data_IF_686015470292
#
_entry.id   IF_686015470292
#
_cell.length_a   1.000
_cell.length_b   1.000
_cell.length_c   1.000
_cell.angle_alpha   90.00
_cell.angle_beta   90.00
_cell.angle_gamma   90.00
#
_symmetry.space_group_name_H-M   'P 1'
#
loop_
_entity.id
_entity.type
_entity.pdbx_description
1 polymer ?
#
# COMPACT_ATOMS: atom_id res chain seq x y z
N UNK A 1 18.57 5.27 -30.66
CA UNK A 1 18.68 6.89 -30.26
C UNK A 1 17.54 6.63 -29.07
N UNK A 2 16.28 5.44 -29.04
CA UNK A 2 14.90 5.64 -28.09
C UNK A 2 15.38 5.18 -26.54
N UNK A 3 16.77 4.19 -26.64
CA UNK A 3 16.49 3.51 -25.50
C UNK A 3 17.33 4.69 -24.88
N UNK A 4 18.30 5.63 -25.01
CA UNK A 4 19.18 6.94 -24.01
C UNK A 4 18.25 7.84 -23.47
N UNK A 5 17.41 8.34 -24.06
CA UNK A 5 16.11 9.57 -24.06
C UNK A 5 15.45 9.18 -22.87
N UNK A 6 15.24 7.63 -22.59
CA UNK A 6 14.26 6.33 -21.61
C UNK A 6 14.83 6.85 -19.93
N UNK A 7 16.85 6.66 -20.01
CA UNK A 7 17.57 6.45 -19.05
C UNK A 7 17.64 8.04 -18.26
N UNK A 8 17.86 8.66 -19.11
CA UNK A 8 18.19 10.49 -18.67
C UNK A 8 17.18 11.19 -17.87
N UNK A 9 15.59 10.26 -18.65
CA UNK A 9 14.51 10.73 -17.54
C UNK A 9 14.27 10.21 -16.77
N UNK A 10 14.62 9.30 -16.30
CA UNK A 10 14.49 8.40 -14.92
C UNK A 10 15.32 8.66 -14.08
N UNK A 11 16.87 9.18 -14.42
CA UNK A 11 17.66 9.63 -13.56
C UNK A 11 17.27 11.23 -13.13
N UNK A 12 16.51 12.04 -14.03
CA UNK A 12 16.54 13.05 -13.38
C UNK A 12 15.28 13.32 -12.24
N UNK A 13 14.40 12.27 -13.06
CA UNK A 13 13.01 11.99 -11.87
C UNK A 13 13.60 11.55 -10.29
N UNK A 14 14.39 10.81 -10.53
CA UNK A 14 14.71 10.14 -9.15
C UNK A 14 15.50 11.00 -8.36
N UNK A 15 16.85 11.85 -9.06
CA UNK A 15 17.25 13.04 -8.07
C UNK A 15 15.52 14.12 -7.66
N UNK A 16 14.89 14.17 -8.76
CA UNK A 16 13.50 15.46 -8.25
C UNK A 16 13.22 14.22 -6.85
N UNK A 17 12.65 13.15 -6.80
CA UNK A 17 12.02 12.71 -5.19
C UNK A 17 13.21 12.13 -4.67
N UNK A 18 14.37 12.34 -4.78
CA UNK A 18 15.15 12.79 -3.22
C UNK A 18 15.19 13.91 -2.65
N UNK A 19 15.23 14.87 -4.00
CA UNK A 19 15.06 16.80 -3.41
C UNK A 19 13.66 16.90 -2.60
N UNK A 20 12.78 16.34 -3.13
CA UNK A 20 11.62 16.62 -2.59
C UNK A 20 11.24 15.53 -1.41
N UNK A 21 11.62 14.45 -1.29
CA UNK A 21 11.80 13.83 0.04
C UNK A 21 12.54 14.90 1.48
N UNK A 22 13.47 15.38 1.11
CA UNK A 22 14.39 15.91 1.78
C UNK A 22 13.43 17.57 2.34
N UNK A 23 12.63 18.21 1.29
CA UNK A 23 11.86 19.23 1.46
C UNK A 23 11.20 19.11 2.13
N UNK A 24 9.81 17.99 1.87
CA UNK A 24 8.82 17.44 2.73
C UNK A 24 9.41 16.99 4.36
N UNK A 25 10.53 16.24 4.36
CA UNK A 25 11.36 16.66 5.82
C UNK A 25 11.30 17.95 6.77
N UNK A 26 11.45 18.43 6.07
CA UNK A 26 11.99 19.72 7.08
C UNK A 26 10.21 20.53 7.02
N UNK A 27 9.32 20.28 6.45
CA UNK A 27 7.90 20.47 6.85
C UNK A 27 7.49 20.44 8.15
N UNK A 28 6.98 20.50 9.79
CA UNK A 28 6.67 19.57 10.49
C UNK A 28 5.01 18.53 10.51
N UNK A 29 4.51 19.33 9.46
CA UNK A 29 3.22 18.27 9.50
C UNK A 29 3.62 17.35 8.83
N UNK A 30 4.33 17.72 7.37
CA UNK A 30 4.83 16.24 6.64
C UNK A 30 5.62 15.52 6.92
N UNK A 31 6.44 15.63 7.61
CA UNK A 31 7.29 15.07 8.55
C UNK A 31 6.73 14.01 9.72
N UNK A 32 5.87 13.89 9.88
CA UNK A 32 4.91 12.91 10.54
C UNK A 32 4.31 12.25 9.93
N UNK A 33 4.11 12.56 8.45
CA UNK A 33 3.86 11.45 7.59
C UNK A 33 5.04 10.83 6.60
N UNK A 34 5.98 11.66 6.58
CA UNK A 34 7.19 11.28 5.76
C UNK A 34 8.17 9.98 6.47
N UNK A 35 7.91 9.90 8.03
CA UNK A 35 8.50 8.79 9.04
C UNK A 35 7.41 7.94 9.69
N UNK A 36 6.16 7.88 9.33
CA UNK A 36 5.71 6.81 9.16
C UNK A 36 5.31 5.83 8.07
N UNK A 37 5.50 6.65 6.67
CA UNK A 37 5.84 5.98 5.56
C UNK A 37 6.79 5.25 5.29
N UNK A 38 7.97 5.75 5.81
CA UNK A 38 9.46 5.47 5.61
C UNK A 38 9.20 4.27 6.01
N UNK A 39 8.83 3.97 7.68
CA UNK A 39 8.93 2.79 8.32
C UNK A 39 8.12 1.74 7.90
N UNK A 40 7.20 1.64 7.20
CA UNK A 40 6.24 0.69 6.47
C UNK A 40 6.77 0.30 5.15
N UNK A 41 7.75 1.36 4.24
CA UNK A 41 8.66 0.78 3.11
C UNK A 41 9.63 0.76 3.70
N UNK A 42 9.98 0.54 4.38
CA UNK A 42 11.43 -0.10 4.73
C UNK A 42 11.23 -1.68 5.01
N UNK A 43 10.31 -2.36 5.21
CA UNK A 43 9.94 -3.70 5.05
C UNK A 43 9.78 -4.15 4.15
N UNK A 44 9.15 -3.18 2.88
CA UNK A 44 8.94 -3.47 1.97
C UNK A 44 10.38 -3.43 0.47
N UNK A 45 11.16 -2.76 0.91
CA UNK A 45 12.72 -2.02 0.22
C UNK A 45 13.33 -2.27 1.08
N UNK A 46 13.69 -3.94 1.87
CA UNK A 46 14.87 -3.65 2.77
C UNK A 46 16.02 -3.85 1.99
N UNK A 47 16.59 -2.95 3.22
CA UNK A 47 18.08 -2.11 2.67
C UNK A 47 18.50 -1.69 1.72
N UNK A 48 17.04 -0.75 0.70
CA UNK A 48 17.76 0.30 -0.20
C UNK A 48 16.89 1.55 0.62
N UNK A 49 17.75 2.65 1.28
CA UNK A 49 16.80 3.71 1.58
C UNK A 49 17.22 4.48 0.39
N UNK A 50 17.60 4.40 -0.57
CA UNK A 50 17.36 5.03 -1.72
C UNK A 50 16.02 4.91 -2.30
N UNK A 51 15.37 3.53 -2.63
CA UNK A 51 14.08 3.26 -3.17
C UNK A 51 13.16 4.23 -2.37
N UNK A 52 13.49 3.51 -0.72
CA UNK A 52 12.40 3.74 0.33
C UNK A 52 11.97 5.43 0.41
N UNK A 53 12.74 6.34 0.39
CA UNK A 53 12.87 7.89 0.16
C UNK A 53 12.60 8.51 -1.03
N UNK A 54 12.58 7.75 -2.27
CA UNK A 54 12.13 7.61 -3.69
C UNK A 54 10.52 7.54 -3.41
N UNK A 55 10.18 6.17 -3.01
CA UNK A 55 9.01 5.81 -2.47
C UNK A 55 7.65 6.76 -2.04
N UNK A 56 8.36 7.24 -0.68
CA UNK A 56 8.47 8.04 0.32
C UNK A 56 8.01 9.16 -0.34
N UNK A 57 8.65 9.98 -0.98
CA UNK A 57 8.32 11.14 -1.89
C UNK A 57 7.55 10.98 -2.50
N UNK A 58 7.35 10.04 -3.66
CA UNK A 58 6.07 9.63 -5.00
C UNK A 58 4.92 9.45 -4.15
N UNK A 59 4.76 9.06 -3.05
CA UNK A 59 3.14 8.28 -2.57
C UNK A 59 2.58 9.98 -1.73
N UNK A 60 3.91 10.82 -1.14
CA UNK A 60 3.46 11.83 -0.56
C UNK A 60 2.66 12.65 -1.84
N UNK A 61 3.55 13.06 -2.94
CA UNK A 61 3.40 14.17 -3.61
C UNK A 61 2.19 13.48 -4.64
N UNK A 62 1.73 12.65 -4.65
CA UNK A 62 0.77 11.80 -5.25
C UNK A 62 -0.07 12.26 -4.68
N UNK A 63 -0.47 11.82 -3.30
CA UNK A 63 -1.60 12.11 -2.12
C UNK A 63 -1.74 13.58 -2.53
N UNK A 64 -0.91 14.83 -2.47
CA UNK A 64 -1.11 15.95 -2.48
C UNK A 64 -1.93 16.54 -3.62
N UNK A 65 -1.35 16.06 -5.02
CA UNK A 65 -1.45 16.15 -5.85
C UNK A 65 -3.38 15.86 -6.19
N UNK A 66 -3.50 15.11 -5.78
CA UNK A 66 -5.27 14.41 -5.15
C UNK A 66 -5.85 15.31 -4.36
N UNK A 67 -5.51 15.46 -3.21
CA UNK A 67 -5.71 16.53 -1.97
C UNK A 67 -6.00 17.61 -2.79
N UNK A 68 -5.32 18.41 -3.38
CA UNK A 68 -5.45 19.70 -3.46
C UNK A 68 -6.51 20.26 -4.81
N UNK A 69 -6.91 19.63 -5.84
CA UNK A 69 -8.23 19.77 -5.99
C UNK A 69 -9.38 19.64 -5.16
N UNK A 70 -9.96 18.77 -4.18
CA UNK A 70 -10.47 18.51 -3.17
C UNK A 70 -10.80 19.52 -1.98
N UNK A 71 -9.32 20.56 -1.76
CA UNK A 71 -9.52 21.96 -0.48
C UNK A 71 -9.90 22.47 -1.72
N UNK A 72 -9.28 22.70 -3.10
CA UNK A 72 -9.97 24.62 -3.77
C UNK A 72 -11.55 24.20 -4.08
N UNK A 73 -12.22 22.73 -3.98
CA UNK A 73 -13.33 22.80 -4.24
C UNK A 73 -14.36 23.01 -3.48
N UNK A 74 -13.83 22.02 -2.04
CA UNK A 74 -14.12 22.79 -1.09
C UNK A 74 -14.43 23.78 -0.37
N UNK A 75 -13.48 24.42 -0.78
CA UNK A 75 -13.28 26.60 -0.54
C UNK A 75 -14.32 26.91 -1.46
N UNK A 76 -14.05 26.54 -2.45
CA UNK A 76 -15.39 27.20 -3.77
C UNK A 76 -16.82 26.96 -3.04
N UNK A 77 -16.93 25.74 -3.05
CA UNK A 77 -18.67 25.22 -2.53
C UNK A 77 -18.97 25.82 -0.87
N UNK A 78 -18.20 26.12 -0.17
CA UNK A 78 -18.17 26.49 1.25
C UNK A 78 -18.31 28.28 1.49
N UNK A 79 -17.99 28.64 0.63
CA UNK A 79 -17.66 30.42 0.49
C UNK A 79 -18.55 31.26 1.78
N UNK A 80 -19.66 30.29 1.72
CA UNK A 80 -20.60 31.08 2.82
C UNK A 80 -20.53 30.98 4.51
N UNK A 81 -20.59 29.78 4.56
CA UNK A 81 -20.00 29.02 5.73
C UNK A 81 -19.09 28.61 6.42
N UNK A 82 -18.49 29.67 6.83
CA UNK A 82 -16.65 29.41 7.59
C UNK A 82 -17.07 28.13 8.52
N UNK A 83 -17.95 27.83 9.60
CA UNK A 83 -17.91 26.84 10.27
C UNK A 83 -18.18 25.49 9.58
N UNK A 84 -18.49 25.12 8.63
CA UNK A 84 -18.79 23.96 7.52
C UNK A 84 -17.72 23.93 6.53
N UNK A 85 -16.79 24.95 6.27
CA UNK A 85 -15.72 24.91 5.44
C UNK A 85 -14.47 25.02 6.34
N UNK A 86 -13.91 25.09 8.08
CA UNK A 86 -13.25 24.88 8.69
C UNK A 86 -13.11 23.05 8.88
N UNK A 87 -14.67 22.62 9.15
CA UNK A 87 -15.15 20.94 9.53
C UNK A 87 -14.14 20.49 8.15
N UNK A 88 -14.88 20.62 7.20
CA UNK A 88 -14.54 19.87 5.78
C UNK A 88 -12.40 20.17 5.74
N UNK A 89 -12.21 21.01 5.39
CA UNK A 89 -10.80 21.18 6.01
C UNK A 89 -9.85 20.11 7.05
N UNK A 90 -10.41 20.10 7.90
CA UNK A 90 -10.11 19.38 9.09
C UNK A 90 -10.32 18.09 8.65
N UNK A 91 -11.57 17.50 8.04
CA UNK A 91 -11.71 16.37 7.96
C UNK A 91 -10.73 15.54 6.30
N UNK A 92 -10.42 16.46 5.24
CA UNK A 92 -9.55 16.83 4.19
C UNK A 92 -7.76 16.00 4.78
N UNK A 93 -7.62 16.32 6.08
CA UNK A 93 -6.58 15.68 6.71
C UNK A 93 -6.61 14.62 7.00
N UNK A 94 -7.67 13.93 7.27
CA UNK A 94 -7.81 12.58 7.66
C UNK A 94 -7.92 11.71 6.41
N UNK A 95 -8.02 12.13 5.11
CA UNK A 95 -7.98 11.80 3.72
C UNK A 95 -6.40 11.54 3.37
N UNK A 96 -5.52 12.66 4.09
CA UNK A 96 -4.14 12.30 3.77
C UNK A 96 -3.48 10.79 4.30
N UNK A 97 -4.06 10.25 5.48
CA UNK A 97 -3.94 9.25 5.99
C UNK A 97 -4.27 8.42 5.60
N UNK A 98 -5.49 8.06 4.74
CA UNK A 98 -6.09 6.74 3.96
C UNK A 98 -5.62 6.78 2.78
N UNK A 99 -5.32 7.84 2.02
CA UNK A 99 -3.92 7.92 0.72
C UNK A 99 -3.14 7.30 0.83
N UNK A 100 -2.10 7.62 2.03
CA UNK A 100 -1.35 7.01 2.44
C UNK A 100 -1.31 5.63 2.49
N UNK A 101 -1.91 5.02 3.46
CA UNK A 101 -2.01 3.99 4.02
C UNK A 101 -2.31 3.11 2.86
N UNK A 102 -3.38 3.71 1.73
CA UNK A 102 -3.73 2.94 0.70
C UNK A 102 -2.97 3.27 -0.63
N UNK A 103 -2.15 3.81 -0.50
CA UNK A 103 -0.60 3.81 -1.75
C UNK A 103 0.18 2.78 -1.14
N UNK A 104 0.38 2.60 -0.12
CA UNK A 104 1.46 1.65 0.75
C UNK A 104 0.64 -0.26 0.33
N UNK A 105 -0.65 -0.42 0.80
CA UNK A 105 -1.38 -1.64 0.63
C UNK A 105 -0.99 -1.82 -0.35
N UNK A 106 -1.25 -1.09 -1.64
CA UNK A 106 -0.90 -1.42 -3.16
C UNK A 106 0.12 -1.73 -3.60
N UNK A 107 1.13 -1.15 -2.74
CA UNK A 107 2.61 -1.30 -2.85
C UNK A 107 2.94 -2.87 -2.34
N UNK A 108 2.17 -3.59 -1.32
CA UNK A 108 2.50 -4.32 -0.83
C UNK A 108 1.85 -5.43 -2.12
N UNK A 109 0.60 -5.41 -1.80
CA UNK A 109 -0.46 -5.97 -2.87
C UNK A 109 0.92 -6.26 -4.23
N UNK A 110 1.45 -5.11 -4.80
CA UNK A 110 1.86 -5.11 -6.28
C UNK A 110 3.14 -6.43 -6.04
N UNK A 111 3.63 -6.36 -4.28
CA UNK A 111 5.07 -7.26 -4.26
C UNK A 111 4.48 -8.53 -4.36
N UNK A 112 3.31 -8.87 -3.95
CA UNK A 112 2.94 -10.20 -3.96
C UNK A 112 2.37 -10.72 -5.46
N UNK A 113 1.73 -10.13 -5.96
CA UNK A 113 1.51 -9.91 -7.91
C UNK A 113 3.15 -10.75 -8.28
N UNK A 114 4.34 -9.97 -8.13
CA UNK A 114 5.50 -10.00 -9.03
C UNK A 114 6.09 -11.24 -7.65
N UNK A 115 5.82 -11.76 -7.05
CA UNK A 115 6.06 -13.32 -6.24
C UNK A 115 5.60 -14.21 -6.56
N UNK A 116 4.09 -14.15 -7.77
CA UNK A 116 3.64 -15.00 -8.17
C UNK A 116 4.04 -15.52 -9.49
N UNK A 117 4.55 -14.42 -10.38
CA UNK A 117 5.28 -14.39 -11.34
C UNK A 117 6.70 -14.92 -10.78
N UNK A 118 7.06 -14.51 -10.11
CA UNK A 118 8.68 -15.28 -9.81
C UNK A 118 8.60 -16.44 -9.13
N UNK A 119 7.88 -17.10 -8.54
CA UNK A 119 7.86 -18.19 -8.54
C UNK A 119 6.95 -19.50 -9.47
N UNK A 120 6.24 -18.75 -10.36
CA UNK A 120 6.06 -19.43 -11.80
C UNK A 120 7.52 -19.44 -12.68
N UNK A 121 8.24 -18.41 -13.06
CA UNK A 121 9.51 -18.11 -13.70
C UNK A 121 10.38 -19.47 -12.81
N UNK A 122 10.60 -19.63 -11.42
CA UNK A 122 11.11 -20.58 -10.91
C UNK A 122 10.78 -22.04 -11.23
N UNK A 123 9.46 -22.18 -11.08
CA UNK A 123 9.47 -23.26 -11.55
C UNK A 123 9.26 -23.80 -13.03
N UNK A 124 9.79 -23.06 -13.81
CA UNK A 124 10.32 -23.58 -14.96
C UNK A 124 12.23 -23.66 -15.12
N UNK A 125 12.45 -22.51 -14.63
CA UNK A 125 14.15 -22.64 -14.60
C UNK A 125 14.50 -23.96 -13.45
N UNK A 126 13.69 -24.34 -12.44
CA UNK A 126 14.07 -25.77 -11.75
C UNK A 126 13.72 -26.87 -12.66
N UNK A 127 12.92 -26.95 -13.72
CA UNK A 127 12.80 -27.52 -14.51
C UNK A 127 14.10 -28.08 -15.57
N UNK A 128 14.55 -26.91 -16.37
CA UNK A 128 15.68 -26.65 -17.08
C UNK A 128 16.65 -27.32 -16.24
N UNK A 129 17.10 -26.67 -15.48
CA UNK A 129 18.57 -26.59 -13.98
C UNK A 129 18.79 -28.04 -13.74
N UNK A 130 17.46 -28.16 -12.83
CA UNK A 130 17.15 -29.17 -12.00
C UNK A 130 18.18 -28.88 -10.71
N UNK A 131 18.35 -27.24 -10.17
CA UNK A 131 19.28 -26.94 -8.77
C UNK A 131 18.34 -25.97 -8.50
N UNK A 132 18.09 -25.73 -7.42
CA UNK A 132 17.33 -24.50 -6.64
C UNK A 132 17.93 -23.42 -6.92
N UNK A 133 19.32 -23.87 -6.38
CA UNK A 133 19.82 -21.73 -6.49
C UNK A 133 20.20 -21.25 -7.59
N UNK A 134 20.24 -22.12 -8.12
CA UNK A 134 20.69 -21.94 -10.11
C UNK A 134 19.30 -21.38 -9.97
N UNK A 135 18.19 -21.82 -10.41
CA UNK A 135 16.71 -21.53 -10.90
C UNK A 135 16.37 -19.96 -10.29
N UNK A 136 16.96 -19.90 -8.96
CA UNK A 136 16.58 -18.65 -8.55
C UNK A 136 17.84 -17.50 -8.65
N UNK A 137 19.03 -17.70 -9.05
CA UNK A 137 19.61 -16.95 -9.56
C UNK A 137 19.08 -16.24 -11.01
N UNK A 138 19.02 -17.38 -12.15
CA UNK A 138 18.50 -16.95 -12.98
C UNK A 138 17.51 -16.20 -13.12
N UNK A 139 16.11 -16.56 -11.93
CA UNK A 139 14.86 -15.52 -12.35
C UNK A 139 15.34 -14.03 -11.66
N UNK A 140 16.42 -14.35 -10.44
CA UNK A 140 16.60 -12.78 -9.66
C UNK A 140 17.36 -12.15 -10.49
N UNK A 141 17.86 -12.40 -12.00
CA UNK A 141 18.52 -11.42 -12.68
C UNK A 141 17.68 -9.92 -13.43
N UNK A 142 16.63 -10.08 -13.06
CA UNK A 142 15.90 -8.64 -13.37
C UNK A 142 15.51 -7.64 -12.43
N UNK A 143 16.43 -6.85 -12.47
CA UNK A 143 16.18 -5.77 -11.68
C UNK A 143 15.49 -4.59 -11.89
N UNK A 144 14.92 -4.62 -12.80
CA UNK A 144 13.29 -3.80 -12.46
C UNK A 144 12.32 -4.48 -11.21
N UNK A 145 12.12 -5.63 -11.06
CA UNK A 145 11.38 -5.94 -10.12
C UNK A 145 11.98 -6.12 -8.56
N UNK A 146 10.78 -5.46 -7.43
CA UNK A 146 11.53 -5.57 -6.18
C UNK A 146 11.44 -7.01 -6.07
N UNK A 147 10.84 -7.75 -6.16
CA UNK A 147 10.70 -9.40 -5.91
C UNK A 147 12.39 -9.90 -6.53
N UNK A 148 12.96 -9.21 -7.13
CA UNK A 148 14.38 -9.92 -7.67
C UNK A 148 15.16 -10.00 -6.96
N UNK A 149 15.47 -8.80 -6.14
CA UNK A 149 16.08 -8.63 -4.69
C UNK A 149 15.73 -9.63 -3.98
N UNK A 150 14.54 -9.53 -3.63
CA UNK A 150 14.47 -10.94 -2.75
C UNK A 150 14.75 -12.58 -2.89
N UNK A 151 15.23 -12.97 -4.01
CA UNK A 151 15.56 -13.75 -4.89
C UNK A 151 16.61 -13.64 -4.69
N UNK A 152 17.61 -12.71 -5.22
CA UNK A 152 19.23 -12.63 -4.43
C UNK A 152 19.83 -12.77 -3.48
N UNK A 153 18.66 -12.29 -2.24
CA UNK A 153 18.97 -12.51 -1.08
C UNK A 153 18.84 -13.75 -0.28
N UNK A 154 18.10 -14.44 -1.21
CA UNK A 154 17.82 -16.09 -0.80
C UNK A 154 18.91 -16.97 -1.38
N UNK A 155 19.22 -16.60 -2.41
CA UNK A 155 20.55 -17.35 -3.22
C UNK A 155 21.42 -16.89 -2.45
N UNK A 156 22.01 -15.48 -1.93
CA UNK A 156 23.52 -15.59 -1.12
C UNK A 156 23.14 -16.33 -0.54
N UNK A 157 22.06 -16.45 0.32
CA UNK A 157 21.53 -17.34 1.98
C UNK A 157 21.99 -18.36 1.51
N UNK A 158 21.40 -19.32 0.25
CA UNK A 158 21.86 -20.82 -0.08
C UNK A 158 23.31 -20.81 0.05
N UNK A 159 23.88 -20.33 -0.74
CA UNK A 159 25.48 -20.38 -1.12
C UNK A 159 26.20 -19.66 0.02
N UNK A 160 25.86 -19.12 1.30
CA UNK A 160 26.56 -18.74 2.19
C UNK A 160 27.57 -19.77 2.84
N UNK A 161 28.58 -19.76 3.92
CA UNK A 161 29.08 -20.83 4.61
C UNK A 161 28.11 -21.24 5.82
N UNK A 162 27.43 -20.42 6.28
CA UNK A 162 26.36 -20.96 7.29
C UNK A 162 25.03 -20.30 6.67
N UNK A 163 24.13 -21.46 5.74
CA UNK A 163 23.16 -20.99 5.03
C UNK A 163 22.06 -20.86 6.42
N UNK A 164 22.03 -21.90 7.69
CA UNK A 164 21.29 -21.70 8.40
C UNK A 164 21.04 -20.58 9.18
N UNK A 165 22.01 -19.76 9.86
CA UNK A 165 22.12 -18.92 10.10
C UNK A 165 21.72 -17.67 9.62
N UNK A 166 22.50 -17.61 8.42
CA UNK A 166 21.65 -16.23 7.58
C UNK A 166 20.02 -16.38 7.39
N UNK A 167 19.49 -17.14 6.86
CA UNK A 167 18.38 -17.78 6.71
C UNK A 167 17.79 -17.45 8.09
N UNK A 168 17.75 -17.94 9.59
CA UNK A 168 17.58 -17.55 10.63
C UNK A 168 17.41 -15.56 10.73
N UNK A 169 18.13 -15.16 10.68
CA UNK A 169 18.36 -13.30 9.92
C UNK A 169 17.36 -13.07 9.16
N UNK A 170 16.96 -13.94 8.02
CA UNK A 170 16.29 -13.24 6.69
C UNK A 170 14.98 -13.67 7.47
N UNK A 171 14.81 -14.49 8.03
CA UNK A 171 13.19 -14.35 8.51
C UNK A 171 12.78 -13.35 9.84
N UNK A 172 13.49 -12.39 10.53
CA UNK A 172 13.37 -11.14 11.08
C UNK A 172 13.05 -10.24 10.36
N UNK A 173 13.66 -9.72 8.90
CA UNK A 173 13.88 -9.00 7.99
C UNK A 173 12.52 -9.40 6.73
N UNK A 174 11.78 -10.67 6.46
CA UNK A 174 11.35 -11.01 4.89
C UNK A 174 9.77 -9.82 5.37
N UNK A 175 9.76 -9.53 3.88
CA UNK A 175 8.89 -8.77 3.73
C UNK A 175 6.95 -9.24 4.18
N UNK A 176 6.87 -10.57 4.08
CA UNK A 176 6.31 -11.95 4.56
C UNK A 176 6.73 -12.79 4.33
N UNK A 177 5.46 -13.50 4.55
CA UNK A 177 5.54 -15.14 5.74
C UNK A 177 5.84 -15.90 3.82
N UNK A 178 5.51 -15.83 3.10
CA UNK A 178 5.66 -16.73 1.84
C UNK A 178 7.21 -16.92 1.36
N UNK A 179 7.74 -15.26 1.23
CA UNK A 179 8.83 -15.34 1.18
C UNK A 179 9.78 -16.43 2.15
N UNK A 180 9.44 -16.22 3.26
CA UNK A 180 9.79 -16.58 4.34
C UNK A 180 9.98 -18.40 4.25
N UNK A 181 8.68 -19.18 4.17
CA UNK A 181 8.29 -20.50 3.59
C UNK A 181 9.15 -20.74 2.05
N UNK A 182 9.25 -19.82 1.43
CA UNK A 182 10.08 -20.65 0.16
C UNK A 182 11.58 -20.29 0.24
N UNK A 183 12.25 -19.38 1.10
CA UNK A 183 13.27 -19.58 1.13
C UNK A 183 13.65 -20.51 2.36
N UNK A 184 12.52 -21.07 3.59
CA UNK A 184 13.32 -22.13 3.96
C UNK A 184 13.13 -23.23 3.05
N UNK A 185 12.04 -23.76 2.49
CA UNK A 185 11.54 -24.49 1.42
C UNK A 185 13.06 -24.83 0.37
N UNK A 186 13.69 -23.85 -0.27
CA UNK A 186 14.83 -23.93 -1.07
C UNK A 186 16.02 -24.50 -0.04
N UNK A 187 16.00 -23.94 0.90
CA UNK A 187 17.43 -23.83 1.75
C UNK A 187 17.15 -25.57 2.17
N UNK A 188 15.95 -26.09 2.69
CA UNK A 188 16.06 -27.82 2.66
C UNK A 188 15.71 -28.52 1.68
N UNK A 189 15.38 -28.41 0.35
CA UNK A 189 15.83 -28.67 -1.04
C UNK A 189 16.80 -28.86 -2.04
N UNK A 190 17.87 -27.83 -1.36
CA UNK A 190 19.06 -27.53 -1.57
C UNK A 190 19.96 -28.92 -0.56
N UNK A 191 19.91 -28.76 0.84
CA UNK A 191 20.53 -29.05 1.48
C UNK A 191 20.24 -30.99 1.45
N UNK A 192 19.05 -31.24 1.23
CA UNK A 192 18.76 -32.51 1.18
C UNK A 192 18.36 -32.81 0.04
N UNK A 193 18.16 -32.26 -0.61
CA UNK A 193 17.47 -32.95 -2.35
C UNK A 193 16.14 -32.90 -2.93
N UNK A 194 15.47 -32.75 -3.68
CA UNK A 194 14.25 -32.85 -3.80
C UNK A 194 14.00 -34.10 -3.78
N UNK A 195 12.63 -34.83 -3.20
CA UNK A 195 12.21 -35.81 -2.82
C UNK A 195 11.32 -36.15 -4.32
N UNK A 196 10.71 -37.05 -4.92
CA UNK A 196 9.84 -37.57 -5.51
C UNK A 196 8.69 -37.92 -4.84
N UNK A 197 7.31 -37.27 -5.12
CA UNK A 197 6.23 -38.37 -4.37
C UNK A 197 5.25 -38.15 -5.44
N UNK A 198 4.66 -39.69 -6.04
CA UNK A 198 4.30 -39.88 -6.85
C UNK A 198 4.83 -39.61 -7.99
N UNK A 199 6.17 -39.57 -8.52
CA UNK A 199 6.80 -39.00 -9.53
C UNK A 199 7.02 -38.03 -9.97
N UNK A 200 6.28 -37.05 -8.92
CA UNK A 200 6.63 -35.33 -8.97
C UNK A 200 7.54 -34.62 -7.81
N UNK A 201 8.04 -33.73 -8.18
CA UNK A 201 8.76 -32.82 -7.51
C UNK A 201 8.41 -32.20 -6.44
N UNK A 202 8.58 -32.67 -4.82
CA UNK A 202 7.62 -32.28 -3.81
C UNK A 202 8.45 -30.83 -4.21
N UNK A 203 9.20 -29.96 -4.48
CA UNK A 203 9.61 -28.65 -4.04
C UNK A 203 8.71 -28.38 -5.10
N UNK A 204 8.41 -28.52 -6.15
CA UNK A 204 7.54 -27.99 -7.24
C UNK A 204 6.42 -27.46 -6.88
N UNK A 205 5.82 -28.78 -6.04
CA UNK A 205 4.52 -28.85 -5.29
C UNK A 205 4.19 -28.13 -4.62
N UNK A 206 5.13 -27.80 -3.45
CA UNK A 206 4.87 -26.89 -2.26
C UNK A 206 5.37 -25.47 -2.69
N UNK A 207 6.10 -24.96 -3.78
CA UNK A 207 5.99 -23.70 -4.48
C UNK A 207 4.75 -23.17 -5.21
N UNK A 208 3.67 -24.38 -5.69
CA UNK A 208 2.43 -24.18 -6.04
C UNK A 208 1.64 -23.92 -5.05
N UNK A 209 1.75 -24.96 -4.14
CA UNK A 209 0.81 -24.77 -2.93
C UNK A 209 0.57 -23.15 -2.54
N UNK A 210 2.34 -22.70 -2.33
CA UNK A 210 2.81 -21.11 -1.96
C UNK A 210 1.89 -20.22 -2.64
N UNK A 211 1.94 -20.73 -4.11
CA UNK A 211 1.37 -19.42 -5.17
C UNK A 211 0.13 -19.57 -4.56
N UNK A 212 -0.54 -20.97 -4.50
CA UNK A 212 -1.99 -20.64 -4.56
C UNK A 212 -2.36 -20.32 -3.03
N UNK A 213 -1.72 -19.97 -1.92
CA UNK A 213 -1.73 -19.20 -1.00
C UNK A 213 -2.15 -17.81 -1.07
N UNK A 214 -1.09 -17.47 -2.41
CA UNK A 214 -0.18 -15.94 -2.35
C UNK A 214 -2.05 -15.57 -3.24
N UNK A 215 -2.66 -16.33 -4.30
CA UNK A 215 -3.74 -15.81 -4.84
C UNK A 215 -4.73 -15.61 -4.15
N UNK A 216 -5.52 -16.69 -3.02
CA UNK A 216 -6.40 -16.40 -2.11
C UNK A 216 -6.32 -15.14 -1.42
N UNK A 217 -4.54 -15.25 -0.82
CA UNK A 217 -4.74 -13.94 0.57
C UNK A 217 -4.58 -12.70 -0.60
N UNK A 218 -4.28 -12.76 -1.76
CA UNK A 218 -4.89 -11.40 -2.57
C UNK A 218 -5.95 -11.02 -2.76
N UNK A 219 -6.79 -11.86 -3.29
CA UNK A 219 -8.51 -11.84 -3.14
C UNK A 219 -9.03 -11.73 -2.09
N UNK A 220 -8.56 -11.94 -1.04
CA UNK A 220 -9.06 -11.49 0.12
C UNK A 220 -8.64 -10.47 0.88
N UNK A 221 -7.92 -9.62 0.77
CA UNK A 221 -7.38 -8.11 0.60
C UNK A 221 -8.04 -7.40 -0.01
N UNK A 222 -8.40 -8.06 -1.67
CA UNK A 222 -9.15 -7.12 -2.60
C UNK A 222 -10.40 -7.01 -1.82
N UNK A 223 -11.19 -8.33 -1.54
CA UNK A 223 -12.46 -7.88 -1.28
C UNK A 223 -12.49 -7.13 0.11
N UNK A 224 -11.40 -7.04 0.76
CA UNK A 224 -11.64 -6.28 1.98
C UNK A 224 -11.72 -4.96 1.85
N UNK A 225 -10.57 -4.35 0.85
CA UNK A 225 -10.66 -3.02 0.18
C UNK A 225 -11.44 -2.75 -0.27
N UNK A 226 -12.11 -3.94 -1.34
CA UNK A 226 -13.21 -2.87 -1.81
C UNK A 226 -14.69 -2.56 -0.82
N UNK A 227 -14.71 -3.52 0.02
CA UNK A 227 -15.37 -3.50 0.74
C UNK A 227 -15.78 -2.28 1.86
N UNK A 228 -14.52 -2.15 2.58
CA UNK A 228 -13.93 -0.85 3.16
C UNK A 228 -14.35 0.40 2.40
N UNK A 229 -13.63 0.14 1.23
CA UNK A 229 -13.39 1.63 0.57
C UNK A 229 -14.95 2.36 0.06
N UNK A 230 -16.04 1.17 0.12
CA UNK A 230 -17.32 1.50 -0.38
C UNK A 230 -18.24 1.95 1.06
N UNK A 231 -17.92 1.42 2.26
CA UNK A 231 -18.03 1.81 3.39
C UNK A 231 -17.66 2.88 3.62
N UNK A 232 -16.51 3.58 3.30
CA UNK A 232 -15.83 4.53 3.60
C UNK A 232 -16.50 5.96 2.46
N UNK A 233 -16.90 5.67 1.37
CA UNK A 233 -17.44 6.18 0.25
C UNK A 233 -18.97 6.91 1.10
N UNK A 234 -20.03 5.72 1.65
CA UNK A 234 -21.23 5.61 2.16
C UNK A 234 -21.07 6.84 3.17
N UNK A 235 -20.44 6.41 3.93
CA UNK A 235 -20.13 7.37 5.81
C UNK A 235 -19.71 8.89 4.99
N UNK A 236 -19.04 9.40 4.13
CA UNK A 236 -19.05 10.33 3.64
C UNK A 236 -19.79 10.92 3.32
N UNK A 237 -20.83 10.52 2.10
CA UNK A 237 -21.88 10.87 1.33
C UNK A 237 -22.77 12.14 2.58
N UNK A 238 -23.78 11.82 2.80
CA UNK A 238 -24.37 12.51 3.87
C UNK A 238 -23.56 14.13 3.77
N UNK A 239 -21.96 14.26 4.41
CA UNK A 239 -21.40 15.75 3.95
C UNK A 239 -21.63 16.39 2.80
N UNK A 240 -21.14 15.72 1.51
CA UNK A 240 -20.85 16.12 0.88
C UNK A 240 -22.46 16.77 -0.17
N UNK A 241 -23.26 16.12 0.38
CA UNK A 241 -24.61 16.53 0.20
C UNK A 241 -25.42 17.85 1.00
N UNK A 242 -24.89 17.99 2.04
CA UNK A 242 -25.55 19.02 3.21
C UNK A 242 -25.15 20.33 2.03
N UNK A 243 -24.34 20.88 1.70
CA UNK A 243 -24.85 22.23 1.11
C UNK A 243 -25.90 22.13 -0.02
N UNK A 244 -25.89 21.28 -0.75
CA UNK A 244 -26.29 21.35 -2.39
C UNK A 244 -27.91 20.80 -1.47
N UNK A 245 -28.21 20.25 -0.73
CA UNK A 245 -29.52 19.78 -0.31
C UNK A 245 -29.88 21.26 0.51
N UNK A 246 -29.17 21.56 1.60
CA UNK A 246 -29.41 23.29 2.11
C UNK A 246 -29.88 24.13 1.19
N UNK A 247 -29.09 24.17 -0.07
CA UNK A 247 -29.68 25.61 -1.03
C UNK A 247 -30.66 25.31 -1.99
N UNK A 248 -30.51 24.14 -1.80
CA UNK A 248 -32.29 23.64 -2.59
C UNK A 248 -33.28 23.54 -1.54
N UNK A 249 -33.13 23.32 -0.35
CA UNK A 249 -34.41 23.54 -0.20
C UNK A 249 -34.86 24.71 0.15
N UNK A 250 -33.63 25.83 0.34
CA UNK A 250 -33.96 27.34 0.67
C UNK A 250 -34.30 28.09 -0.37
N UNK A 251 -33.80 27.63 -1.17
CA UNK A 251 -34.57 28.09 -2.94
C UNK A 251 -35.48 27.54 -3.34
N UNK A 252 -36.25 26.13 -2.83
CA UNK A 252 -37.92 26.09 -3.05
C UNK A 252 -38.66 26.22 -1.86
N UNK A 253 -38.26 26.37 -0.79
CA UNK A 253 -39.16 26.38 0.24
C UNK A 253 -38.51 27.70 1.59
N UNK A 254 -38.87 28.78 0.94
CA UNK A 254 -38.25 30.03 1.34
C UNK A 254 -38.44 29.91 2.77
N UNK A 255 -39.54 29.23 3.95
CA UNK A 255 -39.89 29.63 4.93
C UNK A 255 -38.60 28.28 6.10
N UNK A 256 -37.90 27.40 5.08
CA UNK A 256 -37.44 26.56 6.06
C UNK A 256 -35.91 27.24 5.67
N UNK A 257 -35.65 29.00 5.17
CA UNK A 257 -34.43 29.39 5.34
C UNK A 257 -33.84 29.85 7.04
N UNK A 258 -34.88 30.58 7.58
CA UNK A 258 -34.48 30.54 9.34
C UNK A 258 -34.41 29.82 10.11
N UNK A 259 -34.68 28.58 9.71
CA UNK A 259 -34.35 27.39 10.14
C UNK A 259 -33.02 27.09 10.04
N UNK A 260 -32.70 26.53 8.84
CA UNK A 260 -31.39 26.08 8.39
C UNK A 260 -30.10 27.40 8.67
N UNK A 261 -30.54 28.53 8.73
CA UNK A 261 -29.44 29.36 8.66
C UNK A 261 -29.64 30.12 11.01
N UNK A 262 -30.86 29.50 11.54
CA UNK A 262 -30.19 29.52 12.97
C UNK A 262 -29.81 28.81 13.73
N UNK A 263 -29.97 28.88 14.78
CA UNK A 263 -29.40 28.10 16.08
C UNK A 263 -29.69 26.43 15.90
N UNK A 264 -31.17 25.92 15.42
CA UNK A 264 -31.18 24.92 15.25
C UNK A 264 -30.45 23.59 14.09
N UNK A 265 -30.65 24.80 12.82
CA UNK A 265 -29.76 24.28 11.54
C UNK A 265 -28.32 23.85 11.49
N UNK A 266 -27.94 25.29 12.71
CA UNK A 266 -26.36 24.72 12.94
C UNK A 266 -25.92 23.13 13.96
N UNK A 267 -26.78 23.59 14.66
CA UNK A 267 -26.96 22.17 15.75
C UNK A 267 -26.87 20.85 15.04
N UNK A 268 -27.71 20.98 13.97
CA UNK A 268 -27.96 19.48 12.64
C UNK A 268 -27.02 19.70 12.43
N UNK A 269 -26.21 20.40 11.57
CA UNK A 269 -25.07 20.22 10.91
C UNK A 269 -23.82 19.82 11.62
N UNK A 270 -23.81 20.16 12.38
CA UNK A 270 -22.91 20.01 13.72
C UNK A 270 -22.94 18.08 14.18
N UNK A 271 -24.25 17.80 14.08
CA UNK A 271 -24.52 16.83 14.48
C UNK A 271 -24.37 15.34 13.31
N UNK A 272 -24.44 16.04 12.18
CA UNK A 272 -24.54 15.15 10.80
C UNK A 272 -22.86 14.70 10.89
N UNK A 273 -21.84 16.23 11.18
CA UNK A 273 -20.79 15.70 11.05
C UNK A 273 -19.73 14.74 12.08
N UNK A 274 -20.19 14.94 13.02
CA UNK A 274 -19.87 14.51 14.12
C UNK A 274 -20.06 12.33 13.96
N UNK A 275 -21.40 12.78 13.54
CA UNK A 275 -22.40 10.98 13.29
C UNK A 275 -21.09 10.63 11.66
N UNK A 276 -21.22 11.14 10.73
CA UNK A 276 -20.00 10.87 9.90
C UNK A 276 -18.61 10.75 10.40
N UNK A 277 -17.86 11.37 11.03
CA UNK A 277 -16.33 11.55 11.53
C UNK A 277 -16.67 10.35 12.63
N UNK A 278 -17.63 9.77 13.63
CA UNK A 278 -17.67 8.72 13.94
C UNK A 278 -17.29 7.29 13.07
N UNK A 279 -18.50 7.44 12.27
CA UNK A 279 -18.91 6.48 11.35
C UNK A 279 -17.57 6.07 10.42
N UNK A 280 -17.04 7.05 9.79
CA UNK A 280 -15.87 6.98 9.15
C UNK A 280 -14.52 6.27 10.07
N UNK A 281 -14.29 7.09 11.35
CA UNK A 281 -13.09 6.27 12.58
C UNK A 281 -13.87 4.38 12.76
N UNK A 282 -14.90 4.56 13.10
CA UNK A 282 -15.10 3.04 12.84
C UNK A 282 -15.15 2.28 11.67
N UNK A 283 -15.02 2.61 10.64
CA UNK A 283 -14.72 1.86 9.40
C UNK A 283 -13.48 1.70 9.20
N UNK A 284 -12.70 2.62 9.74
CA UNK A 284 -10.89 2.46 9.37
C UNK A 284 -10.73 1.49 10.82
N UNK A 285 -11.24 1.38 11.99
CA UNK A 285 -10.96 0.47 12.92
C UNK A 285 -11.30 -0.49 12.72
N UNK A 286 -12.41 -1.16 12.01
CA UNK A 286 -12.59 -2.37 11.49
C UNK A 286 -11.95 -2.67 10.45
N UNK A 287 -11.33 -1.83 9.20
CA UNK A 287 -10.30 -2.07 8.07
C UNK A 287 -8.96 -2.77 9.24
N UNK A 288 -8.77 -1.99 10.09
CA UNK A 288 -6.97 -1.99 10.86
C UNK A 288 -7.02 -3.35 11.20
N UNK A 289 -8.55 -3.77 12.29
CA UNK A 289 -8.55 -5.05 12.89
C UNK A 289 -8.04 -6.04 11.91
N UNK A 290 -9.55 -5.84 11.34
CA UNK A 290 -9.54 -7.13 9.47
C UNK A 290 -8.05 -7.30 9.08
N UNK A 291 -7.25 -6.58 9.16
CA UNK A 291 -5.88 -6.74 8.61
C UNK A 291 -5.09 -7.64 9.32
N UNK A 292 -4.76 -7.28 10.61
CA UNK A 292 -4.44 -8.03 11.38
C UNK A 292 -4.78 -9.32 11.45
N UNK A 293 -5.87 -9.45 11.43
CA UNK A 293 -6.67 -11.07 11.43
C UNK A 293 -5.88 -12.12 10.31
N UNK A 294 -5.75 -11.46 9.31
CA UNK A 294 -5.31 -11.92 7.97
C UNK A 294 -3.66 -12.21 7.74
N UNK A 295 -2.88 -11.59 9.37
CA UNK A 295 -1.60 -12.05 8.66
C UNK A 295 -0.89 -12.83 9.82
N UNK A 296 -1.77 -13.32 10.44
CA UNK A 296 -1.63 -14.34 11.71
C UNK A 296 -1.88 -15.35 11.18
#
# INVERSE_FOLDING_TARGET
>A
KLQQGTKTNSFSTEILFQKLYLFYRKIPFLKRYILKLRRKLEIINIQDEYATRRDSAKIITKSLVILLPIVILTILLTKTNYLLMFILLIFELFMVDILIDSSVDKKDDALLVQQIDFFSEIRHAYHEYNMVEEAIYQVSQDDEKDVSRQGEKIYDILISDDPETELEKYYDVAPNNFLKEFAGLSYLTKEFGDRKVDGASLYLKNVDNITQEMQIEILKRDKLNYVFRSLSLISIAPVLFLEPLKNWAISNFSFVRSWYNGKSGIIVQILILVITFISYVLVRKLKDNGSVNTST
#
